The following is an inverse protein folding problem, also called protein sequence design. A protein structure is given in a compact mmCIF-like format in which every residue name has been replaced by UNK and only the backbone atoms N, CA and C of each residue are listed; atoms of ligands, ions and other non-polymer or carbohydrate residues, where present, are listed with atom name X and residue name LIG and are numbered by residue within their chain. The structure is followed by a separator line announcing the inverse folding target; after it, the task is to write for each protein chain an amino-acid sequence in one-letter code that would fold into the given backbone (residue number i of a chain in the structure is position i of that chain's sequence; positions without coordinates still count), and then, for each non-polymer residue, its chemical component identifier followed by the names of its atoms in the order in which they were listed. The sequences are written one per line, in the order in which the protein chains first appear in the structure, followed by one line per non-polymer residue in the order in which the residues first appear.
data_IF_030702949717
#
_entry.id   IF_030702949717
#
_cell.length_a   1.000
_cell.length_b   1.000
_cell.length_c   1.000
_cell.angle_alpha   90.00
_cell.angle_beta   90.00
_cell.angle_gamma   90.00
#
_symmetry.space_group_name_H-M   'P 1'
#
loop_
_entity.id
_entity.type
_entity.pdbx_description
1 polymer ?
#
# COMPACT_ATOMS: atom_id res chain seq x y z
N UNK A 1 -13.09 -32.63 -1.11
CA UNK A 1 -12.23 -31.27 -1.72
C UNK A 1 -11.76 -32.00 -2.64
N UNK A 2 -11.69 -31.94 -4.36
CA UNK A 2 -11.10 -32.19 -5.43
C UNK A 2 -9.72 -31.23 -5.51
N UNK A 3 -8.75 -31.54 -5.21
CA UNK A 3 -6.96 -30.84 -5.04
C UNK A 3 -7.37 -29.60 -6.26
N UNK A 4 -7.31 -28.27 -5.87
CA UNK A 4 -7.48 -27.25 -6.69
C UNK A 4 -6.70 -27.36 -8.02
N UNK A 5 -6.97 -26.63 -9.34
CA UNK A 5 -5.91 -27.25 -10.59
C UNK A 5 -5.53 -26.16 -10.76
N UNK A 6 -4.56 -25.94 -10.68
CA UNK A 6 -3.58 -24.83 -10.91
C UNK A 6 -3.17 -24.05 -11.84
N UNK A 7 -3.52 -25.25 -13.63
CA UNK A 7 -3.30 -24.90 -13.86
C UNK A 7 -4.50 -24.56 -15.01
N UNK A 8 -5.42 -25.33 -14.38
CA UNK A 8 -6.93 -24.66 -15.10
C UNK A 8 -7.36 -23.36 -13.98
N UNK A 9 -7.14 -22.86 -13.20
CA UNK A 9 -6.97 -21.75 -12.98
C UNK A 9 -6.13 -20.62 -13.52
N UNK A 10 -5.09 -20.95 -14.05
CA UNK A 10 -3.82 -20.07 -14.96
C UNK A 10 -4.66 -20.02 -16.17
N UNK A 11 -5.22 -21.17 -17.10
CA UNK A 11 -5.85 -20.70 -18.12
C UNK A 11 -7.27 -20.44 -18.05
N UNK A 12 -8.30 -20.16 -16.68
CA UNK A 12 -9.17 -19.12 -16.98
C UNK A 12 -9.01 -17.93 -17.01
N UNK A 13 -7.91 -17.56 -15.79
CA UNK A 13 -7.63 -16.25 -15.92
C UNK A 13 -6.93 -15.53 -17.18
N UNK A 14 -6.10 -16.68 -18.31
CA UNK A 14 -5.79 -16.27 -19.41
C UNK A 14 -7.30 -15.89 -20.56
N UNK A 15 -8.14 -16.36 -20.35
CA UNK A 15 -9.42 -16.54 -20.86
C UNK A 15 -9.77 -15.54 -20.84
N UNK A 16 -9.85 -14.55 -19.28
CA UNK A 16 -10.78 -13.59 -19.24
C UNK A 16 -10.07 -12.60 -19.04
N UNK A 17 -8.48 -12.41 -18.90
CA UNK A 17 -7.65 -11.61 -18.80
C UNK A 17 -7.54 -11.17 -20.28
N UNK A 18 -7.68 -11.74 -21.91
CA UNK A 18 -7.95 -12.24 -23.46
C UNK A 18 -9.01 -11.26 -23.65
N UNK A 19 -10.19 -11.26 -22.76
CA UNK A 19 -11.38 -10.76 -22.84
C UNK A 19 -11.63 -9.22 -22.89
N UNK A 20 -10.97 -9.10 -21.62
CA UNK A 20 -10.83 -7.88 -21.23
C UNK A 20 -9.78 -6.88 -21.53
N UNK A 21 -8.75 -7.53 -21.98
CA UNK A 21 -7.17 -6.89 -22.52
C UNK A 21 -7.64 -5.99 -24.13
N UNK A 22 -7.47 -4.91 -23.64
CA UNK A 22 -7.93 -3.88 -25.24
C UNK A 22 -6.12 -3.66 -25.85
N UNK A 23 -5.22 -3.87 -25.36
CA UNK A 23 -3.77 -3.76 -25.95
C UNK A 23 -3.25 -5.15 -26.31
N UNK A 24 -2.85 -5.39 -27.75
CA UNK A 24 -2.59 -6.60 -27.84
C UNK A 24 -0.98 -7.46 -27.20
N UNK A 25 -0.34 -6.13 -27.02
CA UNK A 25 1.14 -6.47 -26.48
C UNK A 25 0.81 -6.98 -24.73
N UNK A 26 -0.28 -6.56 -24.17
CA UNK A 26 -0.56 -7.19 -22.86
C UNK A 26 -1.22 -8.51 -23.23
N UNK A 27 -1.81 -9.08 -23.92
CA UNK A 27 -1.70 -10.27 -24.06
C UNK A 27 -0.75 -10.95 -24.39
N UNK A 28 0.34 -10.37 -24.59
CA UNK A 28 1.33 -11.71 -25.54
C UNK A 28 2.13 -11.48 -24.14
N UNK A 29 2.37 -10.36 -23.59
CA UNK A 29 3.11 -10.91 -21.80
C UNK A 29 2.47 -11.86 -21.26
N UNK A 30 1.38 -11.72 -21.06
CA UNK A 30 0.63 -12.59 -19.87
C UNK A 30 0.70 -14.07 -20.49
N UNK A 31 0.58 -14.80 -21.91
CA UNK A 31 0.77 -15.93 -22.60
C UNK A 31 2.38 -16.44 -22.16
N UNK A 32 3.38 -15.37 -22.52
CA UNK A 32 4.51 -15.51 -22.01
C UNK A 32 5.51 -15.73 -20.87
N UNK A 33 4.40 -15.21 -19.77
CA UNK A 33 4.50 -15.35 -18.50
C UNK A 33 4.45 -17.11 -17.88
N UNK A 34 2.70 -17.06 -18.33
CA UNK A 34 2.05 -18.63 -18.39
C UNK A 34 3.31 -19.63 -18.97
N UNK A 35 3.68 -19.34 -19.80
CA UNK A 35 4.86 -20.42 -20.66
C UNK A 35 6.05 -20.63 -20.08
N UNK A 36 6.79 -19.32 -18.98
CA UNK A 36 7.60 -19.70 -18.46
C UNK A 36 7.24 -20.31 -17.24
N UNK A 37 6.58 -20.50 -16.40
CA UNK A 37 5.87 -21.09 -15.46
C UNK A 37 5.63 -22.87 -15.96
N UNK A 38 5.19 -22.93 -17.10
CA UNK A 38 4.92 -24.11 -17.22
C UNK A 38 6.74 -25.06 -17.66
N UNK A 39 7.39 -24.01 -18.39
CA UNK A 39 8.50 -24.52 -18.30
C UNK A 39 9.64 -24.85 -17.07
N UNK A 40 9.58 -24.54 -16.13
CA UNK A 40 10.09 -24.50 -14.97
C UNK A 40 9.19 -25.48 -14.41
N UNK A 41 8.20 -26.59 -14.66
CA UNK A 41 7.71 -27.66 -14.03
C UNK A 41 6.53 -27.34 -13.10
N UNK A 42 6.35 -25.71 -12.68
CA UNK A 42 5.59 -25.47 -11.98
C UNK A 42 3.85 -25.81 -12.52
N UNK A 43 3.23 -26.58 -12.28
CA UNK A 43 1.90 -27.86 -12.59
C UNK A 43 1.00 -27.76 -11.48
N UNK A 44 1.47 -26.96 -9.80
CA UNK A 44 0.75 -27.06 -9.00
C UNK A 44 0.47 -25.86 -7.78
N UNK A 45 -0.40 -25.50 -7.08
CA UNK A 45 0.23 -24.88 -5.84
C UNK A 45 0.80 -25.23 -4.92
N UNK A 46 1.36 -25.82 -4.60
CA UNK A 46 2.52 -26.11 -3.91
C UNK A 46 3.44 -26.82 -4.42
N UNK A 47 3.55 -26.89 -5.85
CA UNK A 47 4.74 -26.48 -7.01
C UNK A 47 5.08 -24.79 -6.67
N UNK A 48 4.28 -23.88 -6.75
CA UNK A 48 4.52 -22.63 -6.79
C UNK A 48 4.61 -21.93 -5.53
N UNK A 49 4.27 -22.36 -4.05
CA UNK A 49 4.79 -22.06 -3.31
C UNK A 49 5.96 -22.52 -2.75
N UNK A 50 6.08 -23.96 -3.07
CA UNK A 50 7.85 -24.07 -2.72
C UNK A 50 9.02 -23.57 -3.96
N UNK A 51 8.43 -22.94 -5.06
CA UNK A 51 9.27 -22.07 -5.70
C UNK A 51 9.10 -20.81 -5.36
N UNK A 52 8.25 -20.35 -4.50
CA UNK A 52 8.47 -18.82 -4.17
C UNK A 52 9.17 -18.85 -2.65
N UNK A 53 9.31 -19.68 -2.19
CA UNK A 53 9.91 -20.47 -0.72
C UNK A 53 11.58 -20.37 -0.70
N UNK A 54 12.22 -20.75 -1.79
CA UNK A 54 13.36 -20.94 -2.40
C UNK A 54 14.09 -19.86 -3.24
N UNK A 55 14.72 -19.01 -2.15
CA UNK A 55 15.54 -17.69 -2.32
C UNK A 55 16.24 -17.46 -3.42
N UNK A 56 17.03 -18.92 -3.60
CA UNK A 56 18.04 -19.25 -4.58
C UNK A 56 17.50 -19.42 -6.32
N UNK A 57 16.11 -19.57 -6.23
CA UNK A 57 15.31 -19.61 -7.64
C UNK A 57 15.28 -18.30 -8.46
N UNK A 58 15.15 -18.33 -9.30
CA UNK A 58 15.19 -17.10 -10.50
C UNK A 58 14.12 -15.76 -10.19
N UNK A 59 15.25 -14.91 -9.72
CA UNK A 59 14.13 -14.09 -9.42
C UNK A 59 12.95 -13.31 -10.39
N UNK A 60 13.17 -12.97 -11.42
CA UNK A 60 12.32 -13.26 -12.31
C UNK A 60 11.25 -13.63 -12.40
N UNK A 61 11.46 -15.21 -11.99
CA UNK A 61 10.16 -16.15 -12.05
C UNK A 61 9.77 -16.00 -11.29
N UNK A 62 9.87 -15.57 -9.69
CA UNK A 62 9.38 -15.89 -8.48
C UNK A 62 8.57 -14.48 -8.69
N UNK A 63 8.97 -13.14 -9.22
CA UNK A 63 8.51 -12.72 -9.62
C UNK A 63 7.03 -12.28 -10.04
N UNK A 64 7.38 -13.26 -11.48
CA UNK A 64 6.47 -13.14 -12.26
C UNK A 64 4.89 -14.39 -11.92
N UNK A 65 5.66 -15.51 -10.99
CA UNK A 65 4.82 -15.84 -10.63
C UNK A 65 3.39 -15.37 -9.43
N UNK A 66 4.24 -14.41 -8.18
CA UNK A 66 3.59 -13.43 -7.33
C UNK A 66 2.48 -13.18 -8.05
N UNK A 67 2.92 -12.10 -9.38
CA UNK A 67 2.15 -11.81 -9.77
C UNK A 67 1.37 -12.57 -10.65
N UNK A 68 1.24 -13.62 -11.15
CA UNK A 68 0.26 -14.75 -11.73
C UNK A 68 -0.60 -14.78 -10.69
N UNK A 69 -0.55 -15.44 -9.27
CA UNK A 69 -1.42 -15.89 -8.29
C UNK A 69 -2.19 -14.52 -8.05
N UNK A 70 -1.78 -13.35 -7.77
CA UNK A 70 -2.39 -11.40 -7.62
C UNK A 70 -3.43 -11.74 -8.76
N UNK A 71 -3.17 -12.33 -10.33
CA UNK A 71 -4.17 -12.31 -11.17
C UNK A 71 -5.13 -13.54 -11.06
N UNK A 72 -4.32 -14.25 -10.56
CA UNK A 72 -5.82 -15.46 -10.55
C UNK A 72 -7.11 -14.86 -9.41
N UNK A 73 -6.13 -14.58 -8.32
CA UNK A 73 -7.09 -13.94 -7.52
C UNK A 73 -8.05 -12.90 -7.84
N UNK A 74 -7.32 -12.33 -8.38
CA UNK A 74 -7.98 -10.46 -8.90
C UNK A 74 -9.71 -11.20 -10.26
N UNK A 75 -8.94 -11.83 -10.79
CA UNK A 75 -10.08 -12.54 -12.42
C UNK A 75 -10.97 -13.38 -11.40
N UNK A 76 -10.48 -14.11 -10.39
CA UNK A 76 -11.23 -15.35 -9.72
C UNK A 76 -12.56 -14.57 -9.04
N UNK A 77 -12.00 -13.03 -8.22
CA UNK A 77 -13.01 -12.12 -7.84
C UNK A 77 -14.42 -11.39 -8.43
N UNK A 78 -13.84 -11.02 -9.26
CA UNK A 78 -14.67 -10.14 -10.06
C UNK A 78 -15.70 -10.95 -10.84
N UNK A 79 -15.15 -12.01 -11.39
CA UNK A 79 -16.69 -13.15 -12.01
C UNK A 79 -17.19 -13.69 -11.51
N UNK A 80 -16.81 -14.51 -10.30
CA UNK A 80 -17.46 -15.53 -9.92
C UNK A 80 -17.96 -15.84 -8.54
N UNK A 81 -17.26 -14.33 -7.77
CA UNK A 81 -18.18 -14.48 -6.15
C UNK A 81 -17.75 -15.27 -5.28
N UNK A 82 -16.51 -16.51 -6.02
CA UNK A 82 -16.05 -17.83 -5.38
C UNK A 82 -14.97 -16.99 -4.62
N UNK A 83 -15.18 -17.38 -3.09
CA UNK A 83 -14.47 -16.55 -2.19
C UNK A 83 -13.54 -17.69 -1.73
N UNK A 84 -12.67 -18.24 -2.80
CA UNK A 84 -11.43 -18.90 -2.16
C UNK A 84 -10.36 -19.62 -3.81
N UNK A 85 -10.03 -18.69 -3.72
CA UNK A 85 -8.79 -19.12 -5.01
C UNK A 85 -7.56 -19.32 -5.02
N UNK A 86 -7.04 -18.47 -3.56
CA UNK A 86 -5.55 -19.29 -3.11
C UNK A 86 -5.91 -19.37 -1.76
N UNK A 87 -5.93 -20.21 -1.09
CA UNK A 87 -5.96 -20.87 0.29
C UNK A 87 -5.02 -20.01 1.10
N UNK A 88 -5.76 -19.41 2.07
CA UNK A 88 -4.57 -18.21 2.41
C UNK A 88 -3.50 -18.81 3.81
N UNK A 89 -3.65 -20.27 4.19
CA UNK A 89 -3.38 -20.76 5.03
C UNK A 89 -2.20 -21.90 4.44
N UNK A 90 -2.37 -22.12 3.21
CA UNK A 90 -1.33 -22.49 2.45
C UNK A 90 0.04 -21.93 1.38
N UNK A 91 -0.59 -20.43 1.05
CA UNK A 91 0.19 -19.44 0.52
C UNK A 91 1.33 -18.35 2.02
N UNK A 92 0.38 -18.25 3.11
CA UNK A 92 0.92 -17.92 3.83
C UNK A 92 2.62 -17.79 3.87
N UNK A 93 3.21 -19.13 4.16
CA UNK A 93 5.10 -19.20 4.04
C UNK A 93 5.49 -18.48 3.04
N UNK A 94 4.96 -18.76 1.84
CA UNK A 94 5.43 -18.55 0.94
C UNK A 94 5.49 -16.95 0.56
N UNK A 95 4.69 -16.14 1.24
CA UNK A 95 4.29 -15.01 1.28
C UNK A 95 5.32 -13.96 2.25
N UNK A 96 5.29 -14.69 3.58
CA UNK A 96 6.19 -14.15 4.32
C UNK A 96 8.19 -14.58 4.30
N UNK A 97 8.61 -15.47 3.56
CA UNK A 97 9.67 -15.45 2.65
C UNK A 97 9.52 -14.34 1.48
N UNK A 98 8.70 -13.92 0.62
CA UNK A 98 9.14 -13.25 -0.18
C UNK A 98 8.81 -11.74 0.23
N UNK A 99 8.12 -11.59 1.10
CA UNK A 99 7.97 -10.22 2.27
C UNK A 99 9.61 -9.67 2.67
N UNK A 100 10.29 -10.58 2.51
CA UNK A 100 11.94 -10.63 2.82
C UNK A 100 12.47 -10.48 1.85
N UNK A 101 11.98 -10.66 1.11
CA UNK A 101 13.39 -10.94 0.15
C UNK A 101 14.00 -10.05 -0.56
N UNK A 102 16.05 -10.34 -1.12
CA UNK A 102 16.56 -9.20 -1.63
C UNK A 102 15.98 -8.74 -2.58
N UNK A 103 14.91 -8.53 -3.54
CA UNK A 103 14.82 -7.97 -4.30
C UNK A 103 13.42 -6.97 -4.64
N UNK A 104 13.64 -5.95 -3.95
CA UNK A 104 12.24 -4.97 -3.66
C UNK A 104 11.39 -5.16 -4.45
N UNK A 105 11.07 -5.79 -5.80
CA UNK A 105 9.55 -5.58 -6.55
C UNK A 105 8.98 -7.19 -6.13
N UNK A 106 9.68 -8.10 -5.71
CA UNK A 106 9.37 -8.86 -5.05
C UNK A 106 8.49 -8.59 -3.69
N UNK A 107 9.37 -7.98 -2.70
CA UNK A 107 8.80 -7.87 -1.74
C UNK A 107 7.44 -7.05 -1.82
N UNK A 108 7.29 -6.40 -2.92
CA UNK A 108 6.15 -5.23 -3.32
C UNK A 108 5.12 -5.87 -3.32
N UNK A 109 5.72 -6.94 -4.81
CA UNK A 109 4.65 -7.87 -4.94
C UNK A 109 3.63 -9.10 -4.42
N UNK A 110 4.51 -9.61 -3.19
CA UNK A 110 4.22 -10.20 -1.89
C UNK A 110 3.39 -9.41 -0.86
N UNK A 111 3.57 -8.14 -0.74
CA UNK A 111 3.21 -7.25 -0.39
C UNK A 111 1.74 -6.69 -0.93
N UNK A 112 1.36 -6.49 -1.82
CA UNK A 112 0.25 -6.41 -2.61
C UNK A 112 -0.60 -7.85 -2.67
N UNK A 113 0.17 -8.89 -2.10
CA UNK A 113 -0.94 -10.52 -2.45
C UNK A 113 -1.02 -10.16 -1.12
N UNK A 114 -0.83 -9.91 0.19
CA UNK A 114 -1.14 -9.79 1.60
C UNK A 114 -2.22 -8.78 1.48
N UNK A 115 -1.87 -8.07 1.11
CA UNK A 115 -2.96 -6.90 1.03
C UNK A 115 -4.59 -7.41 0.50
N UNK A 116 -4.35 -7.83 -0.28
CA UNK A 116 -5.38 -8.79 -1.69
C UNK A 116 -5.96 -9.97 -0.69
N UNK A 117 -5.37 -10.79 -0.15
CA UNK A 117 -5.87 -11.67 0.77
C UNK A 117 -5.93 -11.47 1.81
N UNK A 118 -6.30 -10.17 2.25
CA UNK A 118 -6.14 -9.68 4.14
C UNK A 118 -5.90 -10.73 4.95
N UNK A 119 -4.38 -10.84 4.78
CA UNK A 119 -3.92 -11.57 5.65
C UNK A 119 -3.26 -10.73 6.71
N UNK A 120 -3.78 -10.21 7.84
CA UNK A 120 -3.69 -9.88 8.87
C UNK A 120 -2.24 -10.31 9.99
N UNK A 121 -2.30 -11.41 9.84
CA UNK A 121 -1.14 -12.08 10.61
C UNK A 121 0.35 -11.80 9.49
N UNK A 122 0.13 -11.26 9.15
CA UNK A 122 1.51 -10.24 8.26
C UNK A 122 1.85 -8.62 8.67
N UNK A 123 0.89 -8.05 9.36
CA UNK A 123 1.40 -7.01 10.15
C UNK A 123 2.58 -6.78 10.19
N UNK A 124 3.21 -7.49 11.85
CA UNK A 124 4.15 -7.59 12.20
C UNK A 124 5.47 -7.09 10.77
N UNK A 125 5.37 -8.29 9.93
CA UNK A 125 6.31 -7.76 8.36
C UNK A 125 5.78 -6.76 7.82
N UNK A 126 5.04 -5.98 7.96
CA UNK A 126 4.54 -4.78 6.93
C UNK A 126 4.88 -3.90 8.04
N UNK A 127 5.07 -3.68 9.26
CA UNK A 127 5.40 -2.72 10.34
C UNK A 127 6.74 -3.31 10.17
N UNK A 128 7.42 -4.06 9.85
CA UNK A 128 9.37 -3.74 9.68
C UNK A 128 9.65 -3.42 8.67
N UNK A 129 8.43 -3.99 7.29
CA UNK A 129 8.66 -3.55 5.73
C UNK A 129 8.75 -1.65 6.02
N UNK A 130 7.70 -0.93 6.32
CA UNK A 130 7.79 0.65 6.77
C UNK A 130 9.07 0.94 7.81
N UNK A 131 9.68 0.68 8.88
CA UNK A 131 10.91 0.57 9.57
C UNK A 131 12.01 0.67 8.62
N UNK A 132 12.43 -0.47 7.88
CA UNK A 132 13.82 -1.31 7.64
C UNK A 132 13.99 -1.10 5.93
N UNK A 133 12.58 -0.83 4.89
CA UNK A 133 13.10 -1.50 4.19
C UNK A 133 13.91 -0.24 2.82
N UNK A 134 14.72 -0.93 2.42
CA UNK A 134 15.30 -0.14 1.15
C UNK A 134 14.96 0.73 0.00
N UNK A 135 13.84 0.22 -0.17
CA UNK A 135 13.01 0.70 -1.18
C UNK A 135 11.79 1.82 -0.54
N UNK A 136 12.07 3.32 -0.56
CA UNK A 136 11.54 4.40 -0.06
C UNK A 136 9.52 3.89 -0.71
N UNK A 137 9.53 3.30 -1.93
CA UNK A 137 8.29 2.91 -2.07
C UNK A 137 7.69 2.21 -1.37
N UNK A 138 8.24 0.81 -1.15
CA UNK A 138 7.97 -0.27 -0.14
C UNK A 138 7.39 0.41 1.13
N UNK A 139 8.21 0.90 1.72
CA UNK A 139 7.84 1.93 3.04
C UNK A 139 6.63 2.18 3.04
N UNK A 140 6.32 2.84 1.90
CA UNK A 140 4.89 3.82 2.06
C UNK A 140 4.17 2.94 1.31
N UNK A 141 4.05 1.87 0.73
CA UNK A 141 2.99 0.75 0.31
C UNK A 141 2.55 0.06 1.24
N UNK A 142 3.37 -0.14 1.73
CA UNK A 142 3.41 -1.05 3.12
C UNK A 142 2.62 -0.30 3.93
N UNK A 143 2.95 1.14 4.40
CA UNK A 143 2.48 2.25 5.22
C UNK A 143 0.39 2.05 4.33
N UNK A 144 0.53 1.94 4.08
CA UNK A 144 -0.61 2.57 2.91
C UNK A 144 -1.45 1.46 3.34
N UNK A 145 -1.03 -0.04 3.24
CA UNK A 145 -1.61 -1.32 3.09
C UNK A 145 -2.17 -1.03 4.44
N UNK A 146 -2.02 -0.82 5.89
CA UNK A 146 -1.67 -0.92 7.35
C UNK A 146 -2.66 0.18 7.53
N UNK A 147 -2.69 1.35 6.87
CA UNK A 147 -3.80 2.23 7.03
C UNK A 147 -5.10 2.08 6.76
N UNK A 148 -5.15 1.35 5.32
CA UNK A 148 -6.46 1.15 5.01
C UNK A 148 -6.75 -0.38 6.02
N UNK A 149 -6.06 -1.16 6.81
CA UNK A 149 -6.69 -1.75 7.32
C UNK A 149 -6.82 -1.37 8.72
N UNK A 150 -6.68 -0.39 8.88
CA UNK A 150 -6.74 0.23 10.09
C UNK A 150 -6.16 -0.27 10.98
N UNK A 151 -5.11 -0.29 10.96
CA UNK A 151 -4.09 -0.91 11.88
C UNK A 151 -3.67 -0.28 13.27
N UNK A 152 -3.75 -0.52 14.59
CA UNK A 152 -3.79 0.41 15.44
C UNK A 152 -1.85 0.70 15.94
N UNK A 153 -1.07 -0.37 15.47
CA UNK A 153 0.16 -0.45 15.80
C UNK A 153 1.21 0.25 14.55
N UNK A 154 0.58 0.33 13.28
CA UNK A 154 0.86 1.12 12.26
C UNK A 154 0.36 2.96 12.69
N UNK A 155 -0.99 2.94 13.23
CA UNK A 155 -1.52 4.24 13.06
C UNK A 155 0.10 4.71 14.64
N UNK A 156 0.30 4.11 15.48
CA UNK A 156 1.39 4.25 16.23
C UNK A 156 2.73 5.03 15.24
N UNK A 157 2.95 4.12 14.95
CA UNK A 157 4.04 3.92 14.00
C UNK A 157 4.22 5.40 13.31
N UNK A 158 2.94 5.77 12.09
CA UNK A 158 2.72 6.57 11.51
C UNK A 158 2.94 8.42 12.07
N UNK A 159 2.38 8.05 13.75
CA UNK A 159 2.23 9.31 14.00
C UNK A 159 3.59 9.33 15.08
N UNK A 160 4.69 8.44 15.05
CA UNK A 160 5.97 8.58 15.49
C UNK A 160 6.39 9.15 14.25
N UNK A 161 6.32 8.79 12.89
CA UNK A 161 7.07 9.35 11.43
C UNK A 161 6.86 10.50 11.39
N UNK A 162 5.91 11.28 11.46
CA UNK A 162 5.11 12.51 11.59
C UNK A 162 6.02 13.62 12.25
N UNK A 163 6.50 12.76 13.32
CA UNK A 163 6.90 13.90 14.20
C UNK A 163 8.59 13.87 14.70
N UNK A 164 8.84 12.81 13.75
CA UNK A 164 10.25 12.65 13.53
C UNK A 164 11.16 13.26 12.52
N UNK A 165 11.62 14.86 12.78
CA UNK A 165 12.31 15.21 11.85
C UNK A 165 14.17 14.72 11.52
N UNK A 166 14.08 13.66 11.63
CA UNK A 166 15.05 13.09 10.83
C UNK A 166 14.92 12.55 9.83
N UNK A 167 13.35 12.01 9.46
CA UNK A 167 12.67 11.84 8.35
C UNK A 167 12.84 12.59 7.44
N UNK A 168 13.30 11.86 6.24
CA UNK A 168 12.69 13.00 4.94
C UNK A 168 11.00 13.70 4.66
N UNK A 169 11.16 14.55 4.20
CA UNK A 169 10.03 15.42 4.13
C UNK A 169 9.18 14.56 3.06
N UNK A 170 9.44 13.82 2.08
CA UNK A 170 8.96 12.94 1.10
C UNK A 170 7.97 12.04 1.90
N UNK A 171 8.75 10.93 3.15
CA UNK A 171 8.19 10.22 4.48
C UNK A 171 7.45 10.70 5.19
N UNK A 172 7.40 11.70 5.54
CA UNK A 172 6.14 12.64 6.34
C UNK A 172 5.47 13.03 6.08
N UNK A 173 5.41 13.68 4.51
CA UNK A 173 4.17 13.80 4.14
C UNK A 173 2.77 12.75 3.79
N UNK A 174 3.73 11.60 3.14
CA UNK A 174 3.11 10.13 2.91
C UNK A 174 2.63 9.84 4.52
N UNK A 175 3.61 10.15 5.44
CA UNK A 175 2.63 9.69 6.75
C UNK A 175 1.84 10.29 7.00
N UNK A 176 1.64 11.80 7.08
CA UNK A 176 0.44 12.61 7.62
C UNK A 176 -0.91 12.15 6.47
N UNK A 177 -0.61 12.24 4.70
CA UNK A 177 -1.57 11.44 3.91
C UNK A 177 -2.00 9.86 4.82
N UNK A 178 -1.58 9.40 5.24
CA UNK A 178 -2.36 8.33 5.91
C UNK A 178 -2.38 8.24 7.33
N UNK A 179 -2.49 9.34 8.32
CA UNK A 179 -2.81 9.74 9.50
C UNK A 179 -3.72 10.47 9.59
N UNK A 180 -4.11 10.90 8.36
CA UNK A 180 -5.58 11.44 7.67
C UNK A 180 -6.71 10.43 7.45
N UNK A 181 -6.10 9.64 7.15
CA UNK A 181 -7.33 8.47 6.81
C UNK A 181 -7.77 7.59 8.16
N UNK A 182 -7.08 7.57 9.56
CA UNK A 182 -7.66 6.93 10.85
C UNK A 182 -8.81 8.05 11.22
N UNK A 183 -9.17 7.64 11.94
CA UNK A 183 -10.30 8.41 13.00
C UNK A 183 -9.26 9.60 13.60
N UNK A 184 -10.00 10.82 13.38
CA UNK A 184 -9.36 11.82 13.81
C UNK A 184 -8.88 11.83 15.72
N UNK A 185 -7.91 11.81 16.49
CA UNK A 185 -8.22 11.90 17.93
C UNK A 185 -7.40 13.56 18.07
N UNK A 186 -7.84 14.18 19.04
CA UNK A 186 -6.66 15.13 19.79
C UNK A 186 -5.61 14.93 19.68
N UNK A 187 -4.85 13.91 19.39
CA UNK A 187 -3.38 13.62 19.25
C UNK A 187 -3.02 13.91 17.95
N UNK A 188 -3.65 13.59 17.07
CA UNK A 188 -3.20 14.10 15.50
C UNK A 188 -3.80 15.20 15.48
N UNK A 189 -4.79 15.76 15.67
CA UNK A 189 -4.91 17.41 15.22
C UNK A 189 -4.36 18.23 15.94
N UNK A 190 -3.50 18.13 17.32
CA UNK A 190 -2.66 19.12 18.19
C UNK A 190 -1.20 18.80 17.18
N UNK A 191 -1.04 17.29 16.97
CA UNK A 191 0.42 17.08 16.11
C UNK A 191 0.50 18.06 14.50
N UNK A 192 -0.40 17.80 13.77
CA UNK A 192 -1.00 18.90 12.47
C UNK A 192 -0.67 19.73 12.86
N UNK A 193 -1.66 20.81 13.39
CA UNK A 193 -1.55 22.24 14.01
C UNK A 193 -0.07 22.86 14.16
N UNK A 194 0.37 21.87 15.12
CA UNK A 194 1.82 22.37 15.60
C UNK A 194 2.58 22.13 14.61
N UNK A 195 2.85 21.22 13.36
CA UNK A 195 3.59 20.93 11.98
C UNK A 195 3.27 22.11 11.43
N UNK A 196 1.70 22.44 11.14
CA UNK A 196 1.31 23.72 9.83
C UNK A 196 1.96 25.29 10.11
N UNK A 197 1.81 24.98 11.32
CA UNK A 197 2.73 27.25 12.25
C UNK A 197 3.82 26.76 12.69
N UNK A 198 4.42 25.95 12.85
CA UNK A 198 5.64 25.71 12.44
C UNK A 198 6.86 26.49 11.58
N UNK A 199 7.53 27.13 11.75
CA UNK A 199 8.03 28.11 10.53
C UNK A 199 10.18 27.57 10.34
N UNK A 200 9.95 26.29 11.24
CA UNK A 200 11.27 26.00 11.00
C UNK A 200 10.75 24.45 10.57
N UNK A 201 9.88 23.79 9.91
CA UNK A 201 8.97 22.95 9.19
C UNK A 201 9.72 23.13 7.60
N UNK A 202 9.66 22.36 6.73
CA UNK A 202 9.42 22.00 5.55
C UNK A 202 8.09 22.93 4.90
N UNK A 203 8.03 23.84 3.99
CA UNK A 203 6.42 24.59 3.30
C UNK A 203 6.11 22.89 3.22
N UNK A 204 6.63 22.12 2.41
CA UNK A 204 6.13 20.83 1.86
C UNK A 204 4.96 20.03 2.88
N UNK A 205 5.52 19.80 4.08
CA UNK A 205 5.00 19.19 5.33
C UNK A 205 4.08 19.88 6.24
N UNK A 206 4.50 21.35 5.81
CA UNK A 206 3.65 22.12 6.54
C UNK A 206 2.00 22.48 6.15
N UNK A 207 2.21 22.09 3.94
CA UNK A 207 0.84 22.13 3.49
C UNK A 207 0.19 21.01 3.64
N UNK A 208 0.86 19.68 3.93
CA UNK A 208 0.02 18.46 4.06
C UNK A 208 -0.57 18.20 5.10
N UNK A 209 -0.09 18.96 6.44
CA UNK A 209 -0.67 18.82 7.88
C UNK A 209 -2.18 20.08 7.51
N UNK A 210 -1.49 21.18 6.18
CA UNK A 210 -2.81 22.13 6.69
C UNK A 210 -3.99 21.95 5.77
N UNK A 211 -4.01 21.02 4.51
CA UNK A 211 -4.30 19.79 3.61
C UNK A 211 -5.51 18.89 4.85
N UNK A 212 -4.79 18.33 5.53
CA UNK A 212 -5.15 17.14 6.19
C UNK A 212 -6.13 17.51 7.29
N UNK A 213 -5.74 18.91 7.72
CA UNK A 213 -6.41 19.63 8.72
C UNK A 213 -8.29 20.37 7.80
N UNK A 214 -7.90 20.21 6.53
CA UNK A 214 -8.88 20.88 6.24
C UNK A 214 -10.15 20.11 5.90
N UNK A 215 -9.73 19.04 5.70
CA UNK A 215 -10.80 17.80 5.28
C UNK A 215 -11.24 17.70 6.46
N UNK A 216 -11.23 17.80 7.74
CA UNK A 216 -11.60 17.77 9.04
C UNK A 216 -12.33 18.69 9.23
N UNK A 217 -11.94 20.30 8.95
CA UNK A 217 -13.32 20.89 9.03
C UNK A 217 -13.59 21.50 10.23
N UNK A 218 -12.79 21.02 11.30
CA UNK A 218 -12.85 21.61 12.95
C UNK A 218 -12.90 22.76 12.98
N UNK A 219 -13.60 23.74 14.20
CA UNK A 219 -13.99 25.34 14.08
C UNK A 219 -12.55 25.43 14.88
N UNK A 220 -11.47 24.60 15.65
CA UNK A 220 -11.09 24.60 16.98
C UNK A 220 -9.57 24.68 15.98
N UNK A 221 -9.26 24.48 14.46
CA UNK A 221 -8.78 25.00 13.79
C UNK A 221 -8.18 26.49 13.32
N UNK A 222 -9.21 27.10 12.96
CA UNK A 222 -9.68 28.44 13.13
C UNK A 222 -8.33 29.20 13.24
N UNK A 223 -7.50 29.65 14.18
CA UNK A 223 -6.56 30.53 14.73
C UNK A 223 -5.46 29.82 13.57
N UNK A 224 -4.70 28.76 14.28
CA UNK A 224 -3.90 27.96 13.49
C UNK A 224 -3.90 28.42 11.80
N UNK A 225 -5.04 28.55 10.81
CA UNK A 225 -5.34 28.55 9.39
C UNK A 225 -5.18 30.20 9.48
N UNK A 226 -5.55 30.99 10.35
CA UNK A 226 -5.57 32.83 10.20
C UNK A 226 -4.17 32.91 10.00
N UNK A 227 -3.42 32.01 11.47
CA UNK A 227 -1.69 32.29 10.62
C UNK A 227 -1.64 32.09 9.72
N UNK A 228 -1.73 31.18 8.72
CA UNK A 228 -0.91 30.84 7.39
C UNK A 228 -1.39 32.23 6.18
N UNK A 229 -2.23 33.16 7.00
CA UNK A 229 -2.46 34.19 5.89
C UNK A 229 -1.46 35.15 5.49
N UNK A 230 -0.72 35.12 6.81
CA UNK A 230 0.59 36.10 6.97
C UNK A 230 2.20 35.26 6.26
N UNK A 231 1.84 34.02 6.01
CA UNK A 231 3.07 33.74 6.00
C UNK A 231 3.60 34.21 4.40
N UNK A 232 5.04 33.83 4.38
CA UNK A 232 5.87 34.51 3.12
C UNK A 232 5.26 33.58 1.93
N UNK A 233 5.22 32.10 2.26
CA UNK A 233 5.03 31.48 1.41
C UNK A 233 3.21 31.28 0.53
N UNK A 234 2.93 31.39 -1.25
CA UNK A 234 1.89 31.55 -1.19
C UNK A 234 1.00 30.11 -1.62
N UNK A 235 1.49 29.40 -1.07
CA UNK A 235 0.96 27.98 -1.28
C UNK A 235 0.58 27.90 0.54
N UNK A 236 1.14 28.64 1.30
CA UNK A 236 0.79 28.18 3.38
C UNK A 236 -0.61 29.45 3.20
N UNK A 237 -0.63 30.59 2.23
CA UNK A 237 -1.65 31.45 2.72
C UNK A 237 -2.88 31.23 1.41
N UNK A 238 -3.01 30.29 0.69
CA UNK A 238 -3.28 29.27 0.06
C UNK A 238 -4.66 28.38 0.63
N UNK A 239 -3.17 27.69 1.78
CA UNK A 239 -4.43 26.67 2.71
C UNK A 239 -5.05 27.47 3.66
N UNK A 240 -4.48 28.53 4.28
CA UNK A 240 -5.18 29.55 4.91
C UNK A 240 -6.57 29.66 4.41
N UNK A 241 -6.47 30.62 2.97
CA UNK A 241 -8.29 30.60 2.94
C UNK A 241 -8.78 29.55 2.85
N UNK A 242 -7.97 28.13 1.85
CA UNK A 242 -8.83 27.43 2.02
C UNK A 242 -9.49 26.38 2.91
N UNK A 243 -8.67 26.32 4.22
CA UNK A 243 -9.17 25.72 5.48
C UNK A 243 -10.24 26.47 6.24
N UNK A 244 -9.81 27.90 6.13
CA UNK A 244 -10.95 28.74 6.66
C UNK A 244 -12.60 28.31 5.61
N UNK A 245 -12.30 28.39 4.54
CA UNK A 245 -13.36 28.04 3.71
C UNK A 245 -14.04 26.43 4.30
N UNK A 246 -13.52 25.62 4.06
CA UNK A 246 -13.70 24.20 4.69
C UNK A 246 -13.95 24.35 5.91
N UNK A 247 -13.73 24.97 6.96
CA UNK A 247 -14.60 25.09 8.39
C UNK A 247 -15.84 25.62 8.06
N UNK A 248 -16.13 27.08 7.45
CA UNK A 248 -17.50 27.40 7.14
C UNK A 248 -18.02 26.62 7.03
N UNK A 249 -18.18 26.01 5.66
CA UNK A 249 -19.09 24.68 5.22
C UNK A 249 -19.47 23.57 5.38
N UNK A 250 -18.76 22.81 6.69
CA UNK A 250 -18.89 22.23 8.02
C UNK A 250 -19.82 22.34 9.09
N UNK A 251 -19.67 23.53 9.72
CA UNK A 251 -20.24 24.10 10.75
C UNK A 251 -21.36 24.51 10.46
#
# INVERSE_FOLDING_TARGET
MTERDFLADLEATRQDFYKNAQLPQSKASFGRDIRKIHAAGITSYAAAYQFLMDTSNDPKLRHILLFTLFRIWGYGYIRQKRTEYLDRHEIMPALVVSLKDRHPDIRDQARQLVEYLELRECVSHLLHMIATDKSRYNRIFAMTTLTRWQDPDARAMILAIVADRSKSDFFRTHAIFCLWQYPIDPIIQNLLETIMVDPTESVEVREEAAEALADMGRTETVDAYLALLSEPAANLRLWGVFGLGAISSKA
#
